data_IF_476352612193
#
_entry.id   IF_476352612193
#
_cell.length_a   1.000
_cell.length_b   1.000
_cell.length_c   1.000
_cell.angle_alpha   90.00
_cell.angle_beta   90.00
_cell.angle_gamma   90.00
#
_symmetry.space_group_name_H-M   'P 1'
#
loop_
_entity.id
_entity.type
_entity.pdbx_description
1 polymer ?
#
# COMPACT_ATOMS: atom_id res chain seq x y z
N UNK A 1 2.50 16.88 0.42
CA UNK A 1 1.67 16.83 -0.96
C UNK A 1 0.70 16.91 -1.30
N UNK A 2 0.33 17.85 -2.63
CA UNK A 2 -0.64 18.16 -3.61
C UNK A 2 -1.87 16.59 -3.47
N UNK A 3 -3.06 17.03 -3.76
CA UNK A 3 -3.53 15.97 -4.38
C UNK A 3 -2.93 14.79 -5.72
N UNK A 4 -2.81 16.29 -6.75
CA UNK A 4 -2.45 15.83 -7.81
C UNK A 4 -0.52 15.42 -7.98
N UNK A 5 0.22 15.73 -7.02
CA UNK A 5 1.35 14.58 -6.27
C UNK A 5 1.12 13.51 -6.04
N UNK A 6 -0.38 13.39 -5.28
CA UNK A 6 -0.61 11.97 -5.07
C UNK A 6 -1.05 11.11 -5.60
N UNK A 7 -1.97 11.64 -6.81
CA UNK A 7 -2.41 10.94 -8.42
C UNK A 7 -1.37 10.35 -9.06
N UNK A 8 -0.20 11.77 -9.43
CA UNK A 8 0.68 10.47 -10.25
C UNK A 8 1.31 9.59 -9.60
N UNK A 9 1.64 9.86 -8.41
CA UNK A 9 2.19 8.61 -7.81
C UNK A 9 2.06 7.51 -8.09
N UNK A 10 0.80 7.53 -7.93
CA UNK A 10 -0.21 6.27 -7.98
C UNK A 10 -0.18 5.73 -9.39
N UNK A 11 -0.20 6.60 -10.23
CA UNK A 11 0.32 6.00 -11.77
C UNK A 11 1.27 5.60 -12.28
N UNK A 12 2.58 6.23 -11.36
CA UNK A 12 3.88 5.50 -10.77
C UNK A 12 3.88 4.26 -10.75
N UNK A 13 3.17 3.95 -9.96
CA UNK A 13 3.66 2.54 -8.52
C UNK A 13 2.55 1.71 -9.66
N UNK A 14 1.87 1.85 -10.37
CA UNK A 14 0.99 1.18 -10.79
C UNK A 14 1.56 0.76 -12.20
N UNK A 15 2.44 1.46 -13.01
CA UNK A 15 2.92 1.24 -14.40
C UNK A 15 4.30 0.44 -13.87
N UNK A 16 5.01 1.11 -12.52
CA UNK A 16 6.32 0.78 -12.44
C UNK A 16 6.46 -0.87 -11.73
N UNK A 17 5.21 -1.08 -10.89
CA UNK A 17 5.10 -2.72 -10.20
C UNK A 17 4.90 -3.47 -10.98
N UNK A 18 4.30 -3.41 -12.32
CA UNK A 18 4.30 -4.41 -13.32
C UNK A 18 5.40 -5.18 -13.96
N UNK A 19 6.20 -3.97 -14.47
CA UNK A 19 7.68 -4.45 -14.46
C UNK A 19 8.48 -4.63 -14.07
N UNK A 20 8.36 -4.53 -12.48
CA UNK A 20 9.39 -4.73 -11.42
C UNK A 20 9.86 -5.76 -11.14
N UNK A 21 11.25 -5.88 -10.91
CA UNK A 21 11.74 -7.18 -10.29
C UNK A 21 10.63 -7.40 -8.94
N UNK A 22 11.34 -8.61 -8.08
CA UNK A 22 10.23 -8.73 -7.13
C UNK A 22 10.82 -8.12 -5.81
N UNK A 23 12.26 -8.25 -5.79
CA UNK A 23 13.01 -7.00 -4.59
C UNK A 23 12.72 -5.88 -4.95
N UNK A 24 12.34 -5.08 -6.10
CA UNK A 24 11.87 -3.89 -6.49
C UNK A 24 10.44 -3.60 -6.23
N UNK A 25 9.65 -4.02 -6.00
CA UNK A 25 8.18 -4.35 -5.41
C UNK A 25 8.06 -3.95 -4.00
N UNK A 26 8.95 -3.93 -3.03
CA UNK A 26 8.73 -3.37 -2.22
C UNK A 26 8.84 -1.96 -1.59
N UNK A 27 9.16 -1.32 -2.28
CA UNK A 27 9.30 0.37 -2.27
C UNK A 27 8.26 0.87 -2.87
N UNK A 28 7.67 0.63 -3.88
CA UNK A 28 6.62 1.10 -4.32
C UNK A 28 4.98 0.44 -2.96
N UNK A 29 5.42 -0.53 -3.22
CA UNK A 29 4.32 -1.04 -1.98
C UNK A 29 3.93 -0.41 -0.78
N UNK A 30 5.44 -0.03 0.19
CA UNK A 30 5.48 0.51 1.04
C UNK A 30 5.11 1.48 0.64
N UNK A 31 5.45 2.29 -0.25
CA UNK A 31 5.10 3.81 -0.52
C UNK A 31 3.48 3.88 -0.76
N UNK A 32 2.45 2.70 -1.48
CA UNK A 32 0.96 2.69 -1.77
C UNK A 32 0.26 2.99 -0.26
N UNK A 33 0.96 1.88 0.66
CA UNK A 33 0.64 1.48 1.86
C UNK A 33 0.83 3.10 2.60
N UNK A 34 2.12 3.99 2.85
CA UNK A 34 2.34 4.77 3.51
C UNK A 34 1.08 5.95 3.39
N UNK A 35 0.64 6.11 2.22
CA UNK A 35 -0.14 6.86 1.71
C UNK A 35 -2.03 6.78 2.18
N UNK A 36 -1.64 5.10 2.02
CA UNK A 36 -3.26 5.08 2.14
C UNK A 36 -3.31 4.90 4.02
N UNK A 37 -2.26 4.89 4.84
CA UNK A 37 -2.29 5.11 6.13
C UNK A 37 -2.54 6.75 6.19
N UNK A 38 -1.84 7.67 5.71
CA UNK A 38 -1.88 8.68 6.16
C UNK A 38 -2.41 9.64 5.60
N UNK A 39 -2.91 9.47 4.65
CA UNK A 39 -4.00 10.13 3.90
C UNK A 39 -5.25 9.37 3.29
N UNK A 40 -6.18 9.97 4.79
CA UNK A 40 -7.20 9.25 4.82
C UNK A 40 -8.60 9.33 3.27
N UNK A 41 -7.97 10.61 2.47
CA UNK A 41 -8.97 11.04 1.70
C UNK A 41 -8.68 10.19 0.06
N UNK A 42 -7.35 9.30 0.08
CA UNK A 42 -6.72 8.55 -0.76
C UNK A 42 -6.83 6.90 -0.95
N UNK A 43 -7.06 6.04 0.62
CA UNK A 43 -7.43 5.64 1.13
C UNK A 43 -8.13 4.19 0.56
N UNK A 44 -9.35 4.93 -0.01
CA UNK A 44 -10.15 3.38 -0.78
C UNK A 44 -9.37 3.42 -2.09
N UNK A 45 -8.12 4.20 -2.58
CA UNK A 45 -7.61 4.46 -3.93
C UNK A 45 -6.45 3.03 -3.75
N UNK A 46 -6.19 3.83 -2.85
CA UNK A 46 -4.15 2.78 -2.23
C UNK A 46 -4.92 1.72 -1.64
N UNK A 47 -6.18 1.24 -0.84
CA UNK A 47 -5.99 -0.28 -1.04
C UNK A 47 -6.74 -1.20 -2.11
N UNK A 48 -7.63 -0.32 -3.61
CA UNK A 48 -7.80 -0.66 -4.49
C UNK A 48 -6.51 -1.11 -5.57
N UNK A 49 -5.83 -0.61 -5.44
CA UNK A 49 -4.51 -0.38 -6.20
C UNK A 49 -3.92 -1.62 -5.49
N UNK A 50 -3.59 -1.95 -4.20
CA UNK A 50 -2.88 -2.86 -3.65
C UNK A 50 -3.70 -3.82 -3.68
N UNK A 51 -4.72 -4.40 -3.73
CA UNK A 51 -5.74 -5.78 -4.05
C UNK A 51 -5.52 -6.23 -5.51
N UNK A 52 -5.53 -5.24 -6.35
CA UNK A 52 -5.59 -5.22 -8.04
C UNK A 52 -3.72 -5.57 -8.10
N UNK A 53 -3.03 -4.86 -7.44
CA UNK A 53 -1.17 -5.46 -7.51
C UNK A 53 -1.19 -6.81 -6.95
N UNK A 54 -1.65 -6.89 -5.60
CA UNK A 54 -1.58 -8.40 -4.75
C UNK A 54 -0.13 -8.80 -4.82
N UNK A 55 0.66 -7.64 -4.53
CA UNK A 55 2.38 -7.50 -4.36
C UNK A 55 2.35 -7.95 -2.36
N UNK A 56 3.16 -8.91 -2.87
CA UNK A 56 3.32 -9.53 -0.96
C UNK A 56 2.45 -10.02 -0.50
N UNK A 57 0.92 -10.40 -1.58
CA UNK A 57 -0.01 -10.81 -0.49
C UNK A 57 0.44 -12.17 -0.47
N UNK A 58 1.32 -12.94 -0.61
CA UNK A 58 1.37 -14.41 0.14
C UNK A 58 2.80 -14.27 0.59
N UNK A 59 3.22 -13.19 1.40
CA UNK A 59 4.22 -12.99 2.16
C UNK A 59 3.96 -14.07 3.48
N UNK A 60 5.13 -14.82 3.60
CA UNK A 60 5.00 -15.37 5.34
C UNK A 60 4.75 -14.45 6.55
N UNK A 61 3.74 -14.53 6.20
CA UNK A 61 2.98 -13.32 8.08
C UNK A 61 3.30 -14.14 9.61
N UNK A 62 3.55 -14.87 10.32
CA UNK A 62 3.69 -15.23 11.28
C UNK A 62 2.93 -14.63 12.39
N UNK A 63 1.89 -15.22 13.00
CA UNK A 63 0.97 -15.27 13.99
C UNK A 63 1.13 -13.04 14.81
N UNK A 64 0.72 -12.86 15.05
CA UNK A 64 1.15 -11.65 15.82
C UNK A 64 1.65 -10.32 14.77
N UNK A 65 2.23 -10.78 13.62
CA UNK A 65 2.61 -9.98 12.98
C UNK A 65 1.82 -9.35 12.09
N UNK A 66 2.11 -8.37 11.62
CA UNK A 66 1.30 -7.23 10.14
C UNK A 66 2.01 -7.67 9.08
N UNK A 67 1.09 -7.78 8.01
CA UNK A 67 1.56 -8.03 6.80
C UNK A 67 2.17 -7.27 5.93
N UNK A 68 3.07 -7.27 5.34
CA UNK A 68 3.33 -6.16 4.31
C UNK A 68 2.84 -5.84 3.06
N UNK A 69 1.45 -6.59 2.80
CA UNK A 69 0.85 -6.63 1.71
C UNK A 69 0.30 -4.97 2.17
N UNK A 70 0.04 -4.19 0.40
CA UNK A 70 -0.71 -2.87 1.67
C UNK A 70 -1.74 -2.82 1.85
N UNK A 71 -2.83 -3.35 1.47
CA UNK A 71 -4.31 -3.58 1.66
C UNK A 71 -4.34 -4.21 2.93
N UNK A 72 -3.72 -4.94 3.07
CA UNK A 72 -4.05 -5.20 4.94
C UNK A 72 -3.07 -4.32 5.82
N UNK A 73 -1.79 -4.14 5.49
CA UNK A 73 -1.55 -3.13 6.52
C UNK A 73 -2.14 -1.78 6.68
N UNK A 74 -2.24 -1.24 5.44
CA UNK A 74 -3.27 -0.37 5.50
C UNK A 74 -4.40 -0.27 6.70
N UNK A 75 -5.12 -1.35 6.39
CA UNK A 75 -6.50 -1.75 7.54
C UNK A 75 -6.44 -1.73 8.48
N UNK A 76 -5.01 -2.28 8.84
CA UNK A 76 -4.64 -2.36 10.49
C UNK A 76 -3.79 -1.55 11.12
N UNK A 77 -3.19 -0.56 10.16
CA UNK A 77 -2.45 0.68 10.70
C UNK A 77 -3.67 1.76 10.69
N UNK A 78 -4.74 1.68 10.38
CA UNK A 78 -5.62 2.74 10.48
C UNK A 78 -6.83 1.87 11.48
N UNK A 79 -7.06 0.27 11.83
CA UNK A 79 -7.99 0.27 12.93
C UNK A 79 -7.02 0.44 14.08
N UNK A 80 -6.04 0.40 14.43
CA UNK A 80 -4.93 0.67 15.28
C UNK A 80 -4.71 2.46 15.46
N UNK A 81 -4.79 3.26 14.68
CA UNK A 81 -5.10 4.66 15.52
C UNK A 81 -6.92 5.26 15.53
N UNK A 82 -7.25 4.30 15.27
CA UNK A 82 -8.76 4.56 15.71
C UNK A 82 -9.61 4.25 16.99
N UNK A 83 -8.55 2.95 17.33
CA UNK A 83 -8.40 2.72 18.82
C UNK A 83 -8.02 3.33 19.81
N UNK A 84 -7.68 4.42 19.34
CA UNK A 84 -6.66 5.43 20.20
C UNK A 84 -7.56 6.75 20.77
#
# INVERSE_FOLDING_TARGET
>A
MSSAEIDGLFDTIESTMADSEERLQWAPNECLAQIGIHYPEFRDRAVSIGERLGVLKDYPTPENCTSPYASAWIAEMVSRQSDR
#
